data_IF_341908109105
#
_entry.id   IF_341908109105
#
_cell.length_a   1.000
_cell.length_b   1.000
_cell.length_c   1.000
_cell.angle_alpha   90.00
_cell.angle_beta   90.00
_cell.angle_gamma   90.00
#
_symmetry.space_group_name_H-M   'P 1'
#
loop_
_entity.id
_entity.type
_entity.pdbx_description
1 polymer ?
#
# COMPACT_ATOMS: atom_id res chain seq x y z
N UNK A 1 -5.60 10.32 -16.38
CA UNK A 1 -6.03 8.82 -16.42
C UNK A 1 -6.92 8.40 -15.69
N UNK A 2 -8.14 7.11 -16.54
CA UNK A 2 -8.73 6.38 -16.43
C UNK A 2 -8.52 5.76 -14.76
N UNK A 3 -10.15 5.71 -13.65
CA UNK A 3 -10.01 4.68 -13.42
C UNK A 3 -9.43 3.59 -13.42
N UNK A 4 -8.89 3.05 -12.33
CA UNK A 4 -9.03 1.13 -12.48
C UNK A 4 -10.46 0.79 -12.22
N UNK A 5 -10.84 0.22 -13.18
CA UNK A 5 -12.38 -0.61 -12.36
C UNK A 5 -12.16 -1.45 -11.33
N UNK A 6 -12.53 -1.42 -10.53
CA UNK A 6 -12.66 -2.49 -9.19
C UNK A 6 -11.80 -2.13 -8.63
N UNK A 7 -10.79 -1.22 -8.40
CA UNK A 7 -9.86 -0.68 -7.56
C UNK A 7 -10.64 0.48 -6.63
N UNK A 8 -10.69 0.54 -5.89
CA UNK A 8 -11.28 2.15 -4.97
C UNK A 8 -10.23 2.09 -3.74
N UNK A 9 -10.08 1.00 -3.04
CA UNK A 9 -9.06 1.24 -2.02
C UNK A 9 -8.17 0.40 -1.71
N UNK A 10 -7.09 0.31 -1.19
CA UNK A 10 -5.24 -0.43 -1.31
C UNK A 10 -5.22 -0.19 0.13
N UNK A 11 -4.89 -1.31 0.95
CA UNK A 11 -4.12 -1.83 1.72
C UNK A 11 -2.78 -1.39 2.05
N UNK A 12 -1.96 -0.68 2.96
CA UNK A 12 -0.60 -0.76 2.50
C UNK A 12 0.50 -1.03 3.48
N UNK A 13 0.79 -1.74 3.97
CA UNK A 13 2.16 -2.72 5.18
C UNK A 13 3.29 -2.28 4.83
N UNK A 14 3.76 -1.17 5.43
CA UNK A 14 5.25 -0.39 5.64
C UNK A 14 4.81 1.16 4.61
N UNK A 15 5.57 2.01 5.36
CA UNK A 15 5.47 3.40 4.42
C UNK A 15 6.89 4.07 4.69
N UNK A 16 7.91 3.47 4.85
CA UNK A 16 8.97 3.96 4.40
C UNK A 16 8.60 3.87 2.48
N UNK A 17 9.98 4.04 1.65
CA UNK A 17 10.28 4.95 0.35
C UNK A 17 9.69 4.22 -0.12
N UNK A 18 9.42 3.03 -0.08
CA UNK A 18 8.80 2.40 -1.23
C UNK A 18 7.74 2.36 -1.10
N UNK A 19 7.04 1.89 0.71
CA UNK A 19 5.52 2.28 0.53
C UNK A 19 4.86 3.40 0.68
N UNK A 20 5.98 4.61 0.54
CA UNK A 20 5.59 5.92 0.45
C UNK A 20 5.41 5.99 -1.41
N UNK A 21 5.76 5.32 -2.46
CA UNK A 21 6.23 5.48 -3.31
C UNK A 21 4.67 4.61 -4.08
N UNK A 22 3.97 3.20 -3.30
CA UNK A 22 2.86 3.15 -3.70
C UNK A 22 1.74 3.94 -2.97
N UNK A 23 1.95 4.51 -1.92
CA UNK A 23 1.24 5.35 -1.50
C UNK A 23 0.80 6.52 -2.83
N UNK A 24 1.64 7.17 -3.00
CA UNK A 24 1.63 8.15 -3.71
C UNK A 24 1.26 7.85 -5.77
N UNK A 25 1.76 6.78 -6.19
CA UNK A 25 1.07 5.72 -7.26
C UNK A 25 -0.43 5.91 -7.27
N UNK A 26 -0.98 5.36 -6.11
CA UNK A 26 -2.53 5.32 -5.87
C UNK A 26 -3.48 6.24 -5.81
N UNK A 27 -3.12 7.23 -4.56
CA UNK A 27 -3.47 8.16 -4.36
C UNK A 27 -3.86 9.41 -5.47
N UNK A 28 -2.57 9.52 -6.19
CA UNK A 28 -2.79 10.54 -7.29
C UNK A 28 -3.54 9.88 -8.76
N UNK A 29 -3.96 8.66 -8.16
CA UNK A 29 -4.51 8.13 -9.60
C UNK A 29 -6.21 7.96 -8.84
N UNK A 30 -6.70 8.61 -7.58
CA UNK A 30 -7.89 8.53 -6.56
C UNK A 30 -8.51 7.95 -6.02
N UNK A 31 -7.04 6.42 -6.20
CA UNK A 31 -7.39 5.18 -4.99
C UNK A 31 -7.17 5.26 -3.67
N UNK A 32 -8.29 5.14 -2.93
CA UNK A 32 -7.87 5.49 -1.35
C UNK A 32 -6.93 4.67 -0.76
N UNK A 33 -5.88 4.96 0.13
CA UNK A 33 -4.99 4.17 0.55
C UNK A 33 -5.35 4.24 2.26
N UNK A 34 -5.52 2.74 2.61
CA UNK A 34 -5.01 2.67 4.16
C UNK A 34 -4.30 2.05 4.47
N UNK A 35 -2.98 2.91 5.43
CA UNK A 35 -1.74 2.45 5.53
C UNK A 35 -1.45 2.08 7.17
N UNK A 36 -0.82 1.35 6.82
CA UNK A 36 -0.23 0.72 8.62
C UNK A 36 1.12 0.47 8.57
N UNK A 37 2.06 1.21 9.62
CA UNK A 37 3.39 1.11 9.87
C UNK A 37 3.17 1.36 11.10
N UNK A 38 4.30 0.82 12.19
CA UNK A 38 4.64 0.96 13.15
C UNK A 38 5.23 2.36 13.59
N UNK A 39 5.98 2.68 12.87
CA UNK A 39 6.90 3.59 13.29
C UNK A 39 5.83 5.17 13.00
N UNK A 40 6.25 5.69 14.20
CA UNK A 40 5.24 6.93 14.68
C UNK A 40 5.98 8.14 13.72
N UNK A 41 6.67 7.99 12.89
CA UNK A 41 7.33 9.20 11.69
C UNK A 41 6.77 8.85 10.46
N UNK A 42 6.27 7.25 10.12
CA UNK A 42 5.87 7.30 8.60
C UNK A 42 5.08 8.33 7.97
N UNK A 43 3.80 9.07 9.09
CA UNK A 43 3.18 10.35 8.72
C UNK A 43 4.07 11.15 7.52
N UNK A 44 5.01 11.70 8.46
CA UNK A 44 6.34 12.40 7.90
C UNK A 44 7.03 12.14 6.58
N UNK A 45 7.44 10.72 6.59
CA UNK A 45 7.94 10.22 6.11
C UNK A 45 7.30 10.27 4.54
N UNK A 46 6.12 9.36 4.16
CA UNK A 46 5.26 9.50 3.37
C UNK A 46 4.83 10.78 2.89
N UNK A 47 4.68 11.64 3.78
CA UNK A 47 4.21 13.07 3.65
C UNK A 47 5.67 13.45 2.41
N UNK A 48 6.47 13.88 2.48
CA UNK A 48 7.71 13.73 1.70
C UNK A 48 7.34 13.43 0.49
N UNK A 49 7.03 11.99 0.79
CA UNK A 49 7.60 11.01 -0.88
C UNK A 49 6.10 11.57 -1.21
N UNK A 50 5.27 11.64 -0.94
CA UNK A 50 4.02 12.37 -1.62
C UNK A 50 4.09 13.79 -2.34
N UNK A 51 4.53 14.62 -1.55
CA UNK A 51 4.75 15.78 -1.92
C UNK A 51 6.03 15.69 -3.10
N UNK A 52 6.58 14.99 -3.00
CA UNK A 52 7.91 15.21 -4.17
C UNK A 52 7.35 14.56 -5.33
N UNK A 53 5.97 13.68 -5.32
CA UNK A 53 5.78 12.69 -6.17
C UNK A 53 4.60 13.86 -7.11
N UNK A 54 4.02 14.66 -5.97
CA UNK A 54 2.89 15.60 -6.26
C UNK A 54 3.67 16.61 -7.48
N UNK A 55 4.63 16.74 -6.96
CA UNK A 55 5.80 17.96 -7.89
C UNK A 55 5.98 17.76 -9.14
N UNK A 56 6.44 16.24 -9.14
CA UNK A 56 7.16 15.12 -10.31
C UNK A 56 6.02 15.21 -10.90
N UNK A 57 4.72 14.62 -10.71
CA UNK A 57 3.70 14.13 -11.71
C UNK A 57 3.50 15.61 -12.65
N UNK A 58 3.30 16.51 -12.23
CA UNK A 58 2.75 17.78 -12.75
C UNK A 58 4.06 18.46 -13.72
N UNK A 59 4.46 17.61 -13.45
CA UNK A 59 5.76 18.10 -14.89
C UNK A 59 5.98 17.56 -15.76
N UNK A 60 5.38 16.15 -15.31
CA UNK A 60 5.27 14.59 -16.94
C UNK A 60 4.04 14.83 -17.70
N UNK A 61 2.89 15.04 -17.08
CA UNK A 61 1.45 14.88 -17.40
C UNK A 61 1.13 16.32 -17.87
N UNK A 62 0.61 16.72 -19.34
CA UNK A 62 -0.09 17.62 -19.72
C UNK A 62 -1.73 17.84 -19.35
N UNK A 63 -2.17 16.54 -19.12
CA UNK A 63 -3.53 16.37 -19.07
C UNK A 63 -3.97 16.50 -17.57
N UNK A 64 -4.97 17.15 -17.04
CA UNK A 64 -5.85 17.28 -15.79
C UNK A 64 -5.34 16.08 -15.11
N UNK A 65 -5.06 15.81 -14.00
CA UNK A 65 -4.85 15.07 -12.66
C UNK A 65 -6.62 14.57 -12.03
N UNK A 66 -6.72 13.32 -11.89
CA UNK A 66 -8.10 13.17 -11.30
C UNK A 66 -8.38 13.73 -9.86
N UNK A 67 -9.44 13.48 -9.60
CA UNK A 67 -8.77 13.90 -7.54
C UNK A 67 -8.08 12.95 -7.18
N UNK A 68 -7.47 13.23 -5.79
CA UNK A 68 -6.58 12.74 -5.33
C UNK A 68 -7.33 11.60 -4.57
N UNK A 69 -7.14 10.75 -3.84
CA UNK A 69 -7.71 9.55 -3.29
C UNK A 69 -7.29 10.12 -1.71
N UNK A 70 -8.06 9.59 -0.62
CA UNK A 70 -7.80 9.78 0.52
C UNK A 70 -7.11 8.66 1.42
N UNK A 71 -5.56 9.53 2.22
CA UNK A 71 -4.90 8.49 3.29
C UNK A 71 -4.93 8.52 4.16
N UNK A 72 -5.14 7.60 5.14
CA UNK A 72 -5.38 6.75 6.27
C UNK A 72 -4.98 6.05 6.64
N UNK A 73 -4.15 6.63 7.88
CA UNK A 73 -3.13 5.44 8.59
C UNK A 73 -4.02 5.06 9.48
N UNK A 74 -3.56 3.76 9.80
CA UNK A 74 -4.43 2.77 10.93
C UNK A 74 -3.47 2.07 11.74
N UNK A 75 -4.50 1.59 12.50
CA UNK A 75 -3.45 0.88 13.81
C UNK A 75 -2.71 -0.83 13.68
N UNK A 76 -3.63 -1.18 12.96
CA UNK A 76 -3.15 -2.83 12.28
C UNK A 76 -3.04 -2.93 10.97
N UNK A 77 -2.34 -4.12 10.77
CA UNK A 77 -2.48 -4.56 9.28
C UNK A 77 -3.54 -5.24 8.69
N UNK A 78 -4.71 -6.02 9.67
CA UNK A 78 -6.08 -6.11 9.50
C UNK A 78 -7.18 -4.76 9.09
N UNK A 79 -6.94 -4.01 10.10
CA UNK A 79 -7.24 -2.58 9.35
C UNK A 79 -7.08 -1.91 8.18
N UNK A 80 -6.03 -2.08 7.92
CA UNK A 80 -5.24 -1.49 6.26
C UNK A 80 -6.07 -2.25 4.95
N UNK A 81 -5.99 -4.05 5.44
CA UNK A 81 -6.71 -4.86 4.68
C UNK A 81 -7.96 -4.94 4.31
N UNK A 82 -9.09 -4.24 5.61
CA UNK A 82 -10.38 -4.67 5.58
C UNK A 82 -11.28 -3.94 4.35
N UNK A 83 -11.92 -4.28 3.61
CA UNK A 83 -12.61 -3.67 2.50
C UNK A 83 -11.61 -2.98 0.97
N UNK A 84 -10.30 -3.62 1.13
CA UNK A 84 -9.40 -2.76 0.48
C UNK A 84 -9.18 -4.09 -0.89
N UNK A 85 -9.07 -4.05 -2.27
CA UNK A 85 -9.18 -4.85 -3.27
C UNK A 85 -8.20 -5.40 -3.50
N UNK A 86 -6.73 -4.16 -3.14
CA UNK A 86 -5.55 -4.73 -3.18
C UNK A 86 -4.81 -4.80 -2.10
N UNK A 87 -3.63 -5.24 -1.54
CA UNK A 87 -2.75 -5.36 -0.30
C UNK A 87 -1.59 -5.41 -1.05
N UNK A 88 -0.76 -4.40 -0.73
CA UNK A 88 0.94 -3.96 -0.82
C UNK A 88 1.79 -4.39 0.41
N UNK A 89 2.62 -5.04 0.33
CA UNK A 89 3.53 -5.13 1.56
C UNK A 89 5.17 -4.87 0.92
N UNK A 90 5.16 -3.62 1.68
CA UNK A 90 6.95 -2.80 1.72
C UNK A 90 7.72 -2.57 3.09
N UNK A 91 7.57 -3.48 4.03
CA UNK A 91 7.70 -3.50 5.20
C UNK A 91 9.77 -3.94 4.94
N UNK A 92 10.50 -3.85 5.61
CA UNK A 92 11.90 -4.14 5.60
C UNK A 92 12.09 -5.66 4.71
N UNK A 93 13.10 -6.11 4.92
CA UNK A 93 13.58 -7.41 3.95
C UNK A 93 13.39 -8.32 5.01
N UNK A 94 12.59 -8.98 5.83
CA UNK A 94 12.87 -9.96 6.77
C UNK A 94 11.62 -10.85 6.64
N UNK A 95 11.95 -12.13 6.39
CA UNK A 95 11.13 -13.40 6.03
C UNK A 95 9.72 -13.34 7.07
N UNK A 96 9.86 -13.36 8.43
CA UNK A 96 9.76 -13.61 9.66
C UNK A 96 8.85 -12.19 10.00
N UNK A 97 9.32 -10.70 9.36
CA UNK A 97 7.94 -9.95 9.60
C UNK A 97 7.24 -9.63 8.61
N UNK A 98 7.46 -9.80 7.34
CA UNK A 98 6.49 -9.92 5.91
C UNK A 98 5.62 -10.98 6.36
N UNK A 99 5.71 -12.70 6.54
CA UNK A 99 4.55 -13.60 6.74
C UNK A 99 3.91 -12.98 8.14
N UNK A 100 4.42 -12.44 9.18
CA UNK A 100 3.55 -11.46 10.14
C UNK A 100 2.81 -10.63 9.47
N UNK A 101 2.89 -9.86 8.80
CA UNK A 101 1.98 -8.91 8.43
C UNK A 101 1.30 -9.19 7.18
N UNK A 102 1.62 -10.05 6.42
CA UNK A 102 0.44 -10.62 5.22
C UNK A 102 -0.14 -11.31 6.05
N UNK A 103 -0.12 -12.83 7.02
CA UNK A 103 -0.95 -13.14 7.37
C UNK A 103 -1.93 -12.70 8.50
N UNK A 104 -1.70 -11.39 9.43
CA UNK A 104 -2.61 -10.71 9.83
C UNK A 104 -3.32 -10.00 8.65
N UNK A 105 -3.05 -9.31 7.66
CA UNK A 105 -3.48 -8.68 6.98
C UNK A 105 -4.88 -9.45 6.36
N UNK A 106 -4.22 -10.85 5.79
CA UNK A 106 -5.03 -12.10 5.11
C UNK A 106 -6.20 -12.22 6.12
N UNK A 107 -6.38 -12.72 7.21
CA UNK A 107 -7.51 -13.02 8.31
C UNK A 107 -8.45 -11.84 7.85
N UNK A 108 -8.15 -10.47 7.68
CA UNK A 108 -9.52 -9.13 7.99
C UNK A 108 -9.67 -9.07 6.09
N UNK A 109 -8.85 -9.65 4.94
CA UNK A 109 -8.88 -9.51 3.75
C UNK A 109 -10.28 -10.32 3.38
N UNK A 110 -11.41 -9.75 2.11
CA UNK A 110 -12.05 -10.45 0.96
C UNK A 110 -11.18 -11.71 0.45
N UNK A 111 -11.55 -13.09 0.16
CA UNK A 111 -11.23 -13.79 -0.49
C UNK A 111 -10.32 -13.15 -2.06
N UNK A 112 -11.28 -12.41 -2.31
CA UNK A 112 -10.94 -12.10 -3.83
C UNK A 112 -9.82 -11.19 -4.09
N UNK A 113 -9.18 -10.83 -2.42
CA UNK A 113 -8.20 -9.65 -2.37
C UNK A 113 -6.64 -10.13 -3.27
N UNK A 114 -6.32 -9.33 -4.06
CA UNK A 114 -4.88 -9.83 -4.43
C UNK A 114 -3.67 -9.23 -3.29
N UNK A 115 -3.11 -9.43 -3.16
CA UNK A 115 -1.79 -9.59 -2.21
C UNK A 115 -0.68 -9.73 -3.38
N UNK A 116 0.47 -8.26 -2.89
CA UNK A 116 1.83 -8.31 -3.35
C UNK A 116 2.55 -7.84 -2.61
N UNK A 117 3.72 -7.80 -2.81
CA UNK A 117 5.28 -7.76 -1.96
C UNK A 117 6.22 -7.21 -2.97
N UNK A 118 6.36 -5.83 -2.39
CA UNK A 118 8.13 -5.08 -2.86
C UNK A 118 9.38 -6.21 -2.21
N UNK A 119 9.02 -7.26 -2.20
CA UNK A 119 10.20 -8.02 -2.36
C UNK A 119 11.24 -7.88 -2.94
N UNK A 120 12.43 -8.09 -2.90
CA UNK A 120 13.52 -7.75 -4.24
C UNK A 120 14.42 -9.73 -4.38
N UNK A 121 14.31 -10.15 -2.69
CA UNK A 121 14.72 -11.76 -3.19
C UNK A 121 14.27 -12.77 -2.31
N UNK A 122 13.46 -12.66 -1.25
CA UNK A 122 12.20 -13.42 -0.57
C UNK A 122 11.58 -14.41 -1.91
N UNK A 123 11.34 -15.20 -1.78
CA UNK A 123 10.19 -16.22 -2.57
C UNK A 123 8.85 -16.11 -2.17
N UNK A 124 8.07 -15.88 -3.24
CA UNK A 124 6.83 -15.86 -3.31
C UNK A 124 5.96 -16.84 -2.41
N UNK A 125 6.44 -18.34 -2.28
CA UNK A 125 6.09 -19.52 -1.74
C UNK A 125 6.16 -19.34 -0.35
N UNK A 126 7.69 -19.09 0.01
CA UNK A 126 7.50 -19.01 1.56
C UNK A 126 6.61 -17.55 2.04
N UNK A 127 6.90 -16.55 1.38
CA UNK A 127 6.34 -14.99 1.97
C UNK A 127 4.43 -15.76 2.21
N UNK A 128 4.15 -16.26 1.66
CA UNK A 128 2.26 -16.60 1.54
C UNK A 128 1.93 -17.63 2.74
N UNK A 129 3.31 -17.91 3.41
CA UNK A 129 3.12 -18.73 4.02
C UNK A 129 1.98 -18.50 5.49
N UNK A 130 1.13 -19.36 5.79
CA UNK A 130 0.70 -18.94 7.00
C UNK A 130 -0.96 -17.78 6.49
N UNK A 131 -1.13 -17.43 5.46
CA UNK A 131 -2.04 -16.70 4.67
C UNK A 131 -3.39 -17.47 4.96
N UNK A 132 -4.91 -17.26 4.66
CA UNK A 132 -5.75 -17.40 4.83
C UNK A 132 -6.37 -17.98 3.48
N UNK A 133 -5.91 -17.48 2.36
CA UNK A 133 -6.11 -17.75 1.34
C UNK A 133 -4.95 -17.03 0.19
#
# INVERSE_FOLDING_TARGET
MSPIDGLDRVGLLGGGVIGGGWAARFLLNGVDVRLYDPDPHAPRKVGEVLDNARRALRKLVASPLPEEGTLTFVDSPEAAATGAQFVQESAPERMDLKQQLLNRASTAAGPEVVFGSSTSGLLPTELQRGMTH
#
